data_IF_445507802426
#
_entry.id   IF_445507802426
#
_cell.length_a   1.000
_cell.length_b   1.000
_cell.length_c   1.000
_cell.angle_alpha   90.00
_cell.angle_beta   90.00
_cell.angle_gamma   90.00
#
_symmetry.space_group_name_H-M   'P 1'
#
loop_
_entity.id
_entity.type
_entity.pdbx_description
1 polymer ?
#
# COMPACT_ATOMS: atom_id res chain seq x y z
N UNK A 1 -1.04 -51.75 -5.47
CA UNK A 1 0.06 -50.98 -5.31
C UNK A 1 -0.59 -49.85 -6.73
N UNK A 2 -0.77 -48.58 -5.68
CA UNK A 2 -1.30 -46.97 -6.54
C UNK A 2 -0.21 -46.59 -6.74
N UNK A 3 0.13 -46.61 -7.73
CA UNK A 3 1.08 -45.39 -7.86
C UNK A 3 0.50 -44.54 -9.37
N UNK A 4 -0.48 -43.20 -8.06
CA UNK A 4 -1.13 -42.08 -9.20
C UNK A 4 -0.39 -41.11 -8.54
N UNK A 5 0.65 -40.99 -8.48
CA UNK A 5 1.56 -39.22 -8.28
C UNK A 5 1.76 -38.47 -9.95
N UNK A 6 0.36 -38.32 -10.50
CA UNK A 6 0.76 -37.46 -11.87
C UNK A 6 1.51 -36.01 -11.02
N UNK A 7 2.83 -35.91 -11.76
CA UNK A 7 3.37 -34.48 -11.82
C UNK A 7 2.50 -33.42 -11.54
N UNK A 8 2.12 -32.57 -10.02
CA UNK A 8 1.49 -31.26 -10.88
C UNK A 8 2.30 -30.45 -11.07
N UNK A 9 2.01 -30.07 -11.97
CA UNK A 9 2.53 -29.15 -13.45
C UNK A 9 1.94 -27.29 -12.87
N UNK A 10 3.11 -26.63 -12.17
CA UNK A 10 2.70 -25.47 -11.50
C UNK A 10 3.10 -24.40 -13.04
N UNK A 11 2.17 -23.54 -13.32
CA UNK A 11 2.55 -22.61 -14.01
C UNK A 11 3.71 -21.18 -12.95
N UNK A 12 4.98 -20.87 -13.36
CA UNK A 12 5.50 -19.72 -12.82
C UNK A 12 5.56 -18.18 -14.08
N UNK A 13 6.43 -17.06 -13.17
CA UNK A 13 6.93 -16.33 -14.46
C UNK A 13 8.41 -16.02 -14.03
N UNK A 14 9.34 -15.99 -15.34
CA UNK A 14 10.85 -15.97 -14.97
C UNK A 14 10.35 -14.04 -14.68
N UNK A 15 11.50 -13.05 -13.77
CA UNK A 15 11.96 -12.14 -13.87
C UNK A 15 11.38 -11.74 -14.98
N UNK A 16 11.79 -11.77 -16.52
CA UNK A 16 11.70 -11.34 -17.34
C UNK A 16 10.39 -11.01 -18.30
N UNK A 17 9.27 -11.54 -17.39
CA UNK A 17 7.96 -11.69 -18.01
C UNK A 17 7.62 -13.18 -18.68
N UNK A 18 8.25 -13.78 -18.69
CA UNK A 18 7.73 -14.90 -19.87
C UNK A 18 6.87 -16.74 -19.20
N UNK A 19 6.15 -16.81 -19.04
CA UNK A 19 5.49 -18.17 -18.80
C UNK A 19 6.07 -19.41 -18.80
N UNK A 20 6.52 -20.13 -17.40
CA UNK A 20 6.79 -21.31 -17.35
C UNK A 20 6.23 -22.00 -16.92
N UNK A 21 6.31 -23.26 -16.97
CA UNK A 21 5.55 -24.84 -16.69
C UNK A 21 6.73 -25.68 -16.06
N UNK A 22 6.48 -25.82 -15.26
CA UNK A 22 7.52 -26.65 -14.09
C UNK A 22 6.86 -27.92 -13.48
N UNK A 23 7.31 -28.65 -12.76
CA UNK A 23 6.75 -29.80 -12.00
C UNK A 23 6.94 -28.85 -10.58
N UNK A 24 5.97 -29.35 -9.50
CA UNK A 24 5.89 -28.87 -8.06
C UNK A 24 7.27 -29.15 -7.51
N UNK A 25 7.74 -30.31 -7.78
CA UNK A 25 9.32 -30.57 -6.73
C UNK A 25 10.32 -29.30 -7.43
N UNK A 26 10.30 -28.65 -8.52
CA UNK A 26 11.02 -27.97 -8.74
C UNK A 26 11.03 -26.78 -8.13
N UNK A 27 10.08 -26.56 -7.12
CA UNK A 27 9.41 -25.08 -6.15
C UNK A 27 10.81 -24.99 -5.23
N UNK A 28 11.34 -23.92 -5.45
CA UNK A 28 12.45 -23.31 -4.40
C UNK A 28 13.70 -23.68 -5.24
N UNK A 29 13.97 -24.63 -6.26
CA UNK A 29 15.30 -24.50 -7.01
C UNK A 29 15.44 -23.19 -8.36
N UNK A 30 16.79 -23.58 -8.39
CA UNK A 30 17.22 -22.52 -9.00
C UNK A 30 17.43 -22.84 -10.72
N UNK A 31 16.13 -22.42 -11.11
CA UNK A 31 16.13 -22.64 -12.51
C UNK A 31 16.79 -21.37 -13.75
N UNK A 32 16.63 -22.05 -15.24
CA UNK A 32 17.12 -20.83 -16.11
C UNK A 32 15.97 -21.25 -17.00
N UNK A 33 15.43 -19.99 -17.51
CA UNK A 33 14.28 -19.40 -18.09
C UNK A 33 14.98 -20.03 -19.67
N UNK A 34 14.42 -20.99 -20.96
CA UNK A 34 14.33 -21.29 -21.83
C UNK A 34 14.52 -20.08 -22.87
N UNK A 35 13.65 -19.03 -22.79
CA UNK A 35 13.33 -18.08 -23.55
C UNK A 35 14.87 -16.95 -23.28
N UNK A 36 15.32 -16.58 -22.26
CA UNK A 36 15.90 -15.39 -21.78
C UNK A 36 17.15 -15.98 -20.94
N UNK A 37 17.58 -17.36 -20.67
CA UNK A 37 18.48 -17.27 -20.03
C UNK A 37 18.82 -16.92 -18.50
N UNK A 38 18.08 -16.14 -17.78
CA UNK A 38 17.77 -15.69 -16.81
C UNK A 38 17.98 -16.62 -15.60
N UNK A 39 18.09 -16.56 -14.64
CA UNK A 39 18.90 -17.83 -13.66
C UNK A 39 17.47 -17.44 -12.67
N UNK A 40 16.64 -17.85 -11.59
CA UNK A 40 15.87 -17.65 -10.98
C UNK A 40 15.19 -18.68 -10.07
N UNK A 41 14.73 -18.52 -9.00
CA UNK A 41 14.34 -19.38 -8.46
C UNK A 41 12.62 -20.11 -8.68
N UNK A 42 12.75 -21.04 -9.47
CA UNK A 42 11.18 -21.59 -9.64
C UNK A 42 10.18 -21.36 -8.32
N UNK A 43 8.91 -21.22 -8.52
CA UNK A 43 8.09 -20.53 -7.53
C UNK A 43 6.83 -20.33 -7.75
N UNK A 44 5.71 -20.36 -6.73
CA UNK A 44 4.31 -20.08 -6.64
C UNK A 44 5.27 -18.49 -6.81
N UNK A 45 4.43 -17.73 -8.14
CA UNK A 45 4.21 -16.09 -8.26
C UNK A 45 3.08 -16.27 -7.40
N UNK A 46 3.89 -15.13 -5.74
CA UNK A 46 2.73 -14.89 -4.88
C UNK A 46 1.77 -13.66 -5.71
N UNK A 47 0.46 -14.19 -5.68
CA UNK A 47 -0.35 -13.27 -6.70
C UNK A 47 -0.13 -11.82 -6.49
N UNK A 48 0.53 -11.12 -6.97
CA UNK A 48 0.44 -9.86 -7.16
C UNK A 48 -0.70 -8.79 -6.46
N UNK A 49 -0.33 -8.70 -5.41
CA UNK A 49 -1.47 -8.09 -4.61
C UNK A 49 -1.76 -8.12 -3.00
N UNK A 50 -1.47 -9.66 -2.12
CA UNK A 50 -1.15 -9.47 -1.18
C UNK A 50 -0.33 -8.51 -0.31
N UNK A 51 -0.43 -7.13 -0.46
CA UNK A 51 0.11 -6.16 0.26
C UNK A 51 -0.54 -6.60 2.08
N UNK A 52 0.43 -7.65 2.25
CA UNK A 52 0.11 -7.75 3.90
C UNK A 52 0.89 -6.78 5.10
N UNK A 53 -0.40 -5.62 4.92
CA UNK A 53 0.33 -4.35 6.23
C UNK A 53 0.45 -5.12 7.11
N UNK A 54 1.44 -3.95 7.78
CA UNK A 54 1.99 -4.67 9.38
C UNK A 54 0.58 -5.00 10.14
N UNK A 55 -0.26 -4.05 9.72
CA UNK A 55 -1.46 -4.21 10.93
C UNK A 55 -1.82 -5.64 10.72
N UNK A 56 -2.65 -5.72 9.75
CA UNK A 56 -2.23 -7.35 9.38
C UNK A 56 -2.00 -8.50 9.47
N UNK A 57 -0.41 -8.39 9.77
CA UNK A 57 0.42 -9.45 10.52
C UNK A 57 -0.09 -9.30 11.86
N UNK A 58 -0.23 -8.53 12.78
CA UNK A 58 -0.73 -8.21 14.14
C UNK A 58 -2.04 -8.64 14.40
N UNK A 59 -2.93 -8.66 13.57
CA UNK A 59 -4.34 -9.49 13.45
C UNK A 59 -4.24 -10.97 13.70
N UNK A 60 -3.05 -11.26 13.01
CA UNK A 60 -3.16 -12.94 12.72
C UNK A 60 -2.58 -13.55 13.72
N UNK A 61 -1.92 -12.41 14.76
CA UNK A 61 -1.39 -13.06 15.64
C UNK A 61 -2.24 -12.88 16.99
N UNK A 62 -2.84 -12.13 17.34
CA UNK A 62 -3.37 -11.79 18.26
C UNK A 62 -2.75 -11.37 19.63
N UNK A 63 -3.24 -10.58 20.38
CA UNK A 63 -4.32 -10.22 21.25
C UNK A 63 -4.55 -8.41 21.10
N UNK A 64 -5.44 -7.74 19.76
CA UNK A 64 -5.24 -6.43 20.00
C UNK A 64 -7.24 -6.11 20.46
N UNK A 65 -8.01 -5.62 21.33
CA UNK A 65 -8.91 -5.14 21.81
C UNK A 65 -9.27 -4.19 20.35
N UNK A 66 -9.86 -4.49 19.44
CA UNK A 66 -10.76 -3.47 18.80
C UNK A 66 -10.99 -1.95 18.89
N UNK A 67 -9.94 -1.15 19.17
CA UNK A 67 -9.94 0.24 19.28
C UNK A 67 -10.73 1.08 18.34
N UNK A 68 -12.23 1.11 18.47
CA UNK A 68 -12.96 2.16 17.44
C UNK A 68 -12.03 3.53 17.37
N UNK A 69 -11.48 3.54 16.52
CA UNK A 69 -10.77 4.84 16.16
C UNK A 69 -10.67 4.69 14.56
N UNK A 70 -11.64 4.88 13.87
CA UNK A 70 -11.83 5.06 12.19
C UNK A 70 -11.10 6.93 12.18
N UNK A 71 -10.34 6.74 12.20
CA UNK A 71 -9.45 8.43 11.64
C UNK A 71 -10.01 8.56 10.70
N UNK A 72 -11.49 9.09 10.38
CA UNK A 72 -11.62 9.39 9.85
C UNK A 72 -11.26 10.36 8.65
N UNK A 73 -10.15 10.15 7.81
CA UNK A 73 -9.89 11.16 7.04
C UNK A 73 -10.64 11.91 6.13
N UNK A 74 -11.68 13.26 7.27
CA UNK A 74 -12.28 14.02 6.59
C UNK A 74 -11.07 15.05 5.94
N UNK A 75 -11.17 14.87 5.01
CA UNK A 75 -9.99 15.63 3.98
C UNK A 75 -10.65 17.55 4.76
N UNK A 76 -9.53 17.93 5.58
CA UNK A 76 -9.93 19.42 6.54
C UNK A 76 -9.85 20.22 5.45
N UNK A 77 -10.76 20.38 4.26
CA UNK A 77 -10.85 21.36 3.55
C UNK A 77 -10.85 22.90 4.36
N UNK A 78 -9.96 24.07 4.15
CA UNK A 78 -9.89 25.13 4.83
C UNK A 78 -9.57 25.78 3.71
N UNK A 79 -10.84 27.24 3.85
CA UNK A 79 -10.96 28.76 3.69
C UNK A 79 -9.80 29.38 3.10
N UNK A 80 -10.20 30.32 1.86
CA UNK A 80 -9.17 30.70 1.58
C UNK A 80 -9.50 32.09 2.43
N UNK A 81 -8.15 32.62 3.03
CA UNK A 81 -8.31 33.64 3.63
C UNK A 81 -8.66 35.43 2.56
N UNK A 82 -7.91 35.00 1.54
CA UNK A 82 -8.05 36.07 0.55
C UNK A 82 -9.42 36.40 -0.58
N UNK A 83 -9.66 34.59 -1.19
CA UNK A 83 -10.86 34.95 -1.69
C UNK A 83 -12.37 33.78 -1.31
N UNK A 84 -11.89 33.12 0.28
CA UNK A 84 -13.05 32.25 0.71
C UNK A 84 -13.21 31.11 0.32
N UNK A 85 -12.73 30.58 -0.92
CA UNK A 85 -12.35 29.23 -2.06
C UNK A 85 -11.67 28.15 -0.93
N UNK A 86 -12.83 27.41 -0.57
CA UNK A 86 -12.05 26.06 -0.63
C UNK A 86 -11.21 25.32 -1.10
N UNK A 87 -10.38 25.29 0.12
CA UNK A 87 -8.77 24.44 -0.39
C UNK A 87 -8.47 23.38 0.51
N UNK A 88 -7.94 22.50 -0.33
CA UNK A 88 -7.14 21.11 0.06
C UNK A 88 -6.14 21.45 1.08
N UNK A 89 -6.09 20.65 2.07
CA UNK A 89 -4.88 21.19 3.32
C UNK A 89 -3.54 20.96 2.75
N UNK A 90 -3.20 20.32 1.42
CA UNK A 90 -2.36 19.74 0.72
C UNK A 90 -1.69 21.22 0.42
N UNK A 91 -2.13 22.05 -0.11
CA UNK A 91 -2.37 22.89 -1.08
C UNK A 91 -1.58 23.88 -0.47
N UNK A 92 -0.70 24.32 -0.55
CA UNK A 92 0.19 25.67 -0.23
C UNK A 92 -0.18 27.15 -1.27
N UNK A 93 -0.64 26.70 -1.94
CA UNK A 93 -1.46 27.62 -3.10
C UNK A 93 -2.79 27.94 -3.54
N UNK A 94 -3.48 28.90 -3.34
CA UNK A 94 -5.05 29.06 -3.46
C UNK A 94 -4.99 28.73 -5.09
N UNK A 95 -5.36 27.97 -5.88
CA UNK A 95 -5.72 27.76 -7.24
C UNK A 95 -6.52 29.08 -8.14
N UNK A 96 -6.97 29.52 -7.28
CA UNK A 96 -8.06 30.74 -7.47
C UNK A 96 -7.58 31.80 -7.60
N UNK A 97 -6.91 32.59 -6.47
CA UNK A 97 -6.46 33.63 -6.69
C UNK A 97 -4.47 33.95 -6.36
N UNK A 98 -4.39 33.20 -6.68
CA UNK A 98 -2.70 32.70 -6.46
C UNK A 98 -1.94 33.03 -5.70
N UNK A 99 -2.80 33.20 -4.58
CA UNK A 99 -2.24 33.66 -2.81
C UNK A 99 -1.73 32.19 -2.03
N UNK A 100 -0.74 32.70 -1.44
CA UNK A 100 -0.12 31.47 -0.69
C UNK A 100 -0.81 31.23 0.86
N UNK A 101 -1.34 30.43 1.31
CA UNK A 101 -1.64 30.09 2.26
C UNK A 101 -1.28 29.42 3.25
N UNK A 102 -0.98 30.22 4.57
CA UNK A 102 0.00 29.47 5.61
C UNK A 102 -0.60 27.73 5.84
N UNK A 103 -0.09 26.76 5.67
CA UNK A 103 -0.19 25.52 6.23
C UNK A 103 -0.29 25.30 7.73
N UNK A 104 -1.12 25.83 8.40
CA UNK A 104 -0.48 25.67 10.40
C UNK A 104 -0.72 24.50 10.74
N UNK A 105 -0.06 23.63 11.56
CA UNK A 105 -0.61 22.37 12.12
C UNK A 105 -1.99 22.26 12.77
N UNK A 106 -2.55 21.60 13.05
CA UNK A 106 -3.75 21.92 13.99
C UNK A 106 -3.41 22.18 15.40
N UNK A 107 -2.05 21.40 15.83
CA UNK A 107 -1.92 21.58 17.66
C UNK A 107 -1.91 23.46 17.63
N UNK A 108 -1.25 23.86 16.59
CA UNK A 108 -0.72 25.54 16.48
C UNK A 108 -2.16 26.60 16.21
N UNK A 109 -2.94 25.52 15.67
CA UNK A 109 -4.30 26.07 15.33
C UNK A 109 -5.50 26.47 16.91
N UNK A 110 -5.02 25.03 17.23
CA UNK A 110 -6.29 25.03 18.65
C UNK A 110 -5.39 25.38 19.78
N UNK A 111 -3.82 26.10 20.17
CA UNK A 111 -3.26 27.03 20.77
C UNK A 111 -3.78 28.20 20.52
N UNK A 112 -3.83 28.75 19.36
CA UNK A 112 -4.11 30.32 19.01
C UNK A 112 -5.82 30.58 19.39
N UNK A 113 -6.71 29.40 19.10
CA UNK A 113 -8.11 29.65 19.50
C UNK A 113 -8.22 29.55 20.65
N UNK A 114 -8.06 28.86 21.56
CA UNK A 114 -7.81 29.04 23.61
C UNK A 114 -7.36 30.07 23.67
N UNK A 115 -6.25 30.68 23.36
CA UNK A 115 -5.53 32.51 23.82
C UNK A 115 -6.57 33.86 23.05
N UNK A 116 -8.11 33.57 22.41
CA UNK A 116 -8.79 34.48 22.01
C UNK A 116 -9.80 34.07 22.52
N UNK A 117 -10.01 33.00 23.67
CA UNK A 117 -11.33 32.88 24.55
C UNK A 117 -11.44 33.18 25.97
N UNK A 118 -10.22 34.31 26.42
CA UNK A 118 -9.94 34.79 27.33
C UNK A 118 -9.40 36.12 27.06
#
# INVERSE_FOLDING_TARGET
MLDNSKPQKLECTCPSGHKLRGDVELIGELVECPACDVRFVFGIQANDGMNVSDTAVMRILGDVPASKSKPTETPVTQPCRTCGSTIDESASVCHHCNSYVAILPGFLQSMMKAAKNN
#
